data_IF_462741184700
#
_entry.id   IF_462741184700
#
_cell.length_a   1.000
_cell.length_b   1.000
_cell.length_c   1.000
_cell.angle_alpha   90.00
_cell.angle_beta   90.00
_cell.angle_gamma   90.00
#
_symmetry.space_group_name_H-M   'P 1'
#
loop_
_entity.id
_entity.type
_entity.pdbx_description
1 polymer ?
#
# COMPACT_ATOMS: atom_id res chain seq x y z
N UNK A 1 -2.85 -24.28 -18.84
CA UNK A 1 -3.36 -23.15 -19.69
C UNK A 1 -3.62 -23.35 -20.94
N UNK A 2 -4.53 -23.97 -21.36
CA UNK A 2 -4.98 -24.41 -23.11
C UNK A 2 -4.71 -23.31 -24.03
N UNK A 3 -4.83 -23.36 -25.29
CA UNK A 3 -4.01 -22.60 -26.11
C UNK A 3 -4.91 -21.36 -26.25
N UNK A 4 -6.22 -21.51 -26.26
CA UNK A 4 -7.43 -20.57 -26.25
C UNK A 4 -7.37 -19.40 -25.11
N UNK A 5 -6.77 -19.55 -24.23
CA UNK A 5 -6.15 -19.15 -22.96
C UNK A 5 -7.96 -18.82 -21.64
N UNK A 6 -8.38 -20.73 -21.72
CA UNK A 6 -8.60 -20.63 -20.57
C UNK A 6 -8.48 -21.19 -19.43
N UNK A 7 -8.79 -20.77 -18.60
CA UNK A 7 -7.78 -21.08 -17.04
C UNK A 7 -8.47 -22.40 -16.23
N UNK A 8 -8.65 -23.70 -16.90
CA UNK A 8 -8.93 -24.81 -16.62
C UNK A 8 -7.97 -25.29 -15.44
N UNK A 9 -7.05 -25.07 -15.49
CA UNK A 9 -6.03 -25.78 -14.29
C UNK A 9 -4.79 -24.52 -13.35
N UNK A 10 -5.39 -23.65 -13.09
CA UNK A 10 -4.40 -23.13 -11.72
C UNK A 10 -5.63 -23.30 -10.89
N UNK A 11 -4.60 -24.01 -9.67
CA UNK A 11 -4.57 -24.08 -8.23
C UNK A 11 -5.15 -23.11 -7.65
N UNK A 12 -5.14 -21.85 -8.23
CA UNK A 12 -5.46 -20.61 -7.87
C UNK A 12 -6.33 -19.92 -8.93
N UNK A 13 -7.54 -19.52 -8.68
CA UNK A 13 -8.50 -18.28 -9.13
C UNK A 13 -7.66 -17.47 -9.66
N UNK A 14 -7.65 -16.78 -11.03
CA UNK A 14 -7.24 -15.66 -11.15
C UNK A 14 -8.26 -14.44 -10.69
N UNK A 15 -7.40 -13.52 -9.69
CA UNK A 15 -8.42 -12.30 -9.51
C UNK A 15 -8.72 -11.18 -10.44
N UNK A 16 -9.40 -9.96 -10.26
CA UNK A 16 -9.50 -9.18 -11.67
C UNK A 16 -8.12 -7.90 -11.93
N UNK A 17 -7.34 -7.89 -10.74
CA UNK A 17 -6.01 -7.59 -10.99
C UNK A 17 -4.97 -7.96 -11.05
N UNK A 18 -5.50 -9.39 -11.43
CA UNK A 18 -4.03 -10.47 -11.41
C UNK A 18 -3.44 -10.14 -12.99
N UNK A 19 -2.06 -10.24 -13.54
CA UNK A 19 -1.50 -10.30 -14.74
C UNK A 19 -1.42 -11.88 -14.68
N UNK A 20 -2.06 -12.14 -15.94
CA UNK A 20 -2.55 -13.47 -16.85
C UNK A 20 -0.86 -13.65 -17.99
N UNK A 21 -0.12 -14.44 -17.56
CA UNK A 21 0.93 -14.92 -18.70
C UNK A 21 1.44 -16.37 -18.79
N UNK A 22 1.43 -16.37 -20.16
CA UNK A 22 1.79 -18.13 -20.23
C UNK A 22 3.41 -17.98 -20.45
N UNK A 23 3.77 -18.65 -18.79
CA UNK A 23 5.43 -18.82 -19.25
C UNK A 23 5.92 -20.26 -21.02
N UNK A 24 6.88 -20.19 -20.93
CA UNK A 24 7.80 -20.86 -22.12
C UNK A 24 7.26 -20.80 -23.50
N UNK A 25 7.63 -19.80 -24.07
CA UNK A 25 7.17 -19.06 -25.23
C UNK A 25 8.34 -19.70 -26.32
N UNK A 26 9.27 -19.55 -25.86
CA UNK A 26 10.55 -20.32 -26.63
C UNK A 26 9.88 -22.05 -27.09
N UNK A 27 9.41 -22.48 -26.23
CA UNK A 27 8.51 -23.85 -26.21
C UNK A 27 7.19 -24.04 -27.34
N UNK A 28 6.44 -23.04 -26.93
CA UNK A 28 4.90 -23.09 -27.05
C UNK A 28 4.47 -21.85 -28.36
N UNK A 29 5.59 -21.38 -28.52
CA UNK A 29 5.41 -19.79 -29.81
C UNK A 29 4.34 -19.08 -29.08
N UNK A 30 3.75 -18.35 -30.15
CA UNK A 30 2.83 -17.15 -30.11
C UNK A 30 1.46 -18.03 -29.41
N UNK A 31 1.06 -17.17 -28.47
CA UNK A 31 -0.28 -17.40 -28.32
C UNK A 31 -1.39 -15.88 -27.75
N UNK A 32 -2.65 -16.26 -28.20
CA UNK A 32 -3.60 -14.97 -27.90
C UNK A 32 -3.28 -14.33 -26.83
N UNK A 33 -3.00 -14.98 -25.83
CA UNK A 33 -2.40 -14.02 -24.34
C UNK A 33 -0.50 -13.75 -24.37
N UNK A 34 -0.96 -12.87 -23.52
CA UNK A 34 0.60 -12.58 -23.58
C UNK A 34 1.48 -13.68 -23.17
N UNK A 35 2.59 -13.93 -24.09
CA UNK A 35 3.52 -15.38 -23.67
C UNK A 35 5.02 -14.71 -23.43
N UNK A 36 5.60 -15.39 -22.35
CA UNK A 36 6.98 -15.07 -21.92
C UNK A 36 7.93 -16.12 -21.79
N UNK A 37 9.41 -16.00 -22.33
CA UNK A 37 10.30 -16.60 -22.07
C UNK A 37 10.94 -16.51 -20.92
N UNK A 38 11.31 -16.85 -19.85
CA UNK A 38 12.66 -16.57 -18.92
C UNK A 38 14.18 -17.21 -19.33
N UNK A 39 13.99 -18.33 -20.45
CA UNK A 39 15.13 -18.27 -21.16
C UNK A 39 15.85 -17.43 -21.87
N UNK A 40 15.27 -16.61 -22.56
CA UNK A 40 15.38 -16.20 -23.74
C UNK A 40 14.71 -14.59 -23.48
N UNK A 41 14.08 -14.04 -22.48
CA UNK A 41 13.86 -12.82 -22.08
C UNK A 41 12.71 -12.38 -23.06
N UNK A 42 12.38 -13.00 -23.87
CA UNK A 42 11.16 -12.57 -24.80
C UNK A 42 9.67 -12.51 -24.10
N UNK A 43 9.21 -11.19 -23.98
CA UNK A 43 8.01 -10.73 -23.79
C UNK A 43 8.24 -10.12 -22.45
N UNK A 44 9.14 -10.30 -21.97
CA UNK A 44 9.47 -9.61 -20.91
C UNK A 44 9.56 -8.33 -20.93
N UNK A 45 9.73 -7.56 -21.88
CA UNK A 45 9.66 -5.90 -22.08
C UNK A 45 8.06 -5.88 -21.86
N UNK A 46 7.32 -6.49 -22.53
CA UNK A 46 5.75 -5.75 -22.24
C UNK A 46 5.18 -6.53 -21.28
N UNK A 47 5.60 -7.54 -20.37
CA UNK A 47 4.89 -7.55 -19.15
C UNK A 47 5.71 -6.18 -17.93
N UNK A 48 6.77 -6.25 -18.31
CA UNK A 48 7.20 -4.99 -17.46
C UNK A 48 6.47 -3.68 -17.56
N UNK A 49 6.33 -3.38 -19.02
CA UNK A 49 5.44 -1.80 -19.44
C UNK A 49 4.30 -2.50 -18.60
N UNK A 50 3.47 -3.56 -18.30
CA UNK A 50 2.01 -3.68 -17.71
C UNK A 50 2.18 -3.64 -16.47
N UNK A 51 3.10 -3.75 -15.73
CA UNK A 51 3.35 -4.15 -14.34
C UNK A 51 3.82 -1.92 -14.22
N UNK A 52 3.83 -1.45 -15.04
CA UNK A 52 4.65 -0.17 -15.36
C UNK A 52 2.96 0.37 -15.03
N UNK A 53 2.73 0.63 -16.26
CA UNK A 53 1.42 1.47 -16.67
C UNK A 53 0.11 1.24 -15.47
N UNK A 54 -0.02 -0.10 -14.96
CA UNK A 54 -0.97 -0.33 -13.36
C UNK A 54 -0.55 0.34 -12.34
N UNK A 55 0.99 0.16 -11.99
CA UNK A 55 1.74 0.91 -10.64
C UNK A 55 1.24 2.74 -10.87
N UNK A 56 1.90 2.77 -12.29
CA UNK A 56 1.56 4.24 -12.16
C UNK A 56 0.45 5.27 -11.93
N UNK A 57 -0.60 3.86 -12.50
CA UNK A 57 -2.27 4.35 -12.26
C UNK A 57 -2.48 4.49 -10.97
N UNK A 58 -1.94 3.43 -10.04
CA UNK A 58 -2.08 3.20 -8.97
C UNK A 58 -1.62 4.35 -7.73
N UNK A 59 -0.45 4.99 -8.22
CA UNK A 59 0.47 5.66 -7.72
C UNK A 59 -0.19 7.11 -7.82
N UNK A 60 -0.97 7.91 -9.14
CA UNK A 60 -1.60 8.87 -9.08
C UNK A 60 -2.12 9.67 -8.06
N UNK A 61 -2.16 9.36 -7.08
CA UNK A 61 -2.67 9.75 -5.49
C UNK A 61 -2.41 9.78 -4.64
N UNK A 62 -0.98 9.30 -4.60
CA UNK A 62 0.28 8.88 -3.06
C UNK A 62 0.96 9.56 -2.62
N UNK A 63 1.38 11.05 -3.51
CA UNK A 63 2.23 12.07 -3.28
C UNK A 63 1.95 12.46 -2.12
N UNK A 64 0.99 12.43 -1.62
CA UNK A 64 0.39 13.18 0.09
C UNK A 64 1.33 12.19 1.25
N UNK A 65 1.57 11.08 1.22
CA UNK A 65 1.20 10.26 1.80
C UNK A 65 2.91 9.02 1.73
N UNK A 66 3.60 9.82 1.86
CA UNK A 66 5.28 9.36 1.18
C UNK A 66 6.11 8.52 2.24
N UNK A 67 5.34 7.88 2.88
CA UNK A 67 5.60 6.64 3.61
C UNK A 67 4.82 6.04 4.75
N UNK A 68 4.62 5.02 5.30
CA UNK A 68 3.65 3.75 5.90
C UNK A 68 3.48 4.64 7.50
N UNK A 69 4.19 5.39 8.01
CA UNK A 69 4.60 5.89 9.42
C UNK A 69 3.49 7.36 9.24
N UNK A 70 3.50 7.76 8.12
CA UNK A 70 2.94 9.13 8.02
C UNK A 70 1.19 8.76 7.64
N UNK A 71 1.03 7.65 7.08
CA UNK A 71 -0.38 6.84 6.99
C UNK A 71 -1.12 6.83 8.04
N UNK A 72 -0.16 5.88 8.86
CA UNK A 72 -0.53 5.60 9.90
C UNK A 72 -0.87 6.26 11.34
N UNK A 73 -0.24 7.52 11.02
CA UNK A 73 -0.61 8.88 12.22
C UNK A 73 -1.40 9.37 11.22
N UNK A 74 -1.57 10.03 10.48
CA UNK A 74 -3.25 10.27 9.37
C UNK A 74 -4.32 9.54 10.06
N UNK A 75 -4.09 8.55 9.82
CA UNK A 75 -5.53 7.45 10.20
C UNK A 75 -5.90 8.00 11.36
N UNK A 76 -4.88 7.48 12.70
CA UNK A 76 -4.96 7.49 13.73
C UNK A 76 -5.62 8.97 14.23
N UNK A 77 -4.78 9.97 14.04
CA UNK A 77 -5.55 11.54 13.93
C UNK A 77 -6.82 12.02 13.29
N UNK A 78 -6.90 10.79 12.14
CA UNK A 78 -8.58 11.14 11.57
C UNK A 78 -9.71 10.49 12.59
N UNK A 79 -9.13 9.49 13.09
CA UNK A 79 -10.17 8.93 14.36
C UNK A 79 -10.59 9.57 15.42
N UNK A 80 -9.00 10.17 16.11
CA UNK A 80 -9.90 10.75 17.30
C UNK A 80 -10.39 12.24 16.94
N UNK A 81 -10.21 13.00 15.35
CA UNK A 81 -11.04 13.68 14.81
C UNK A 81 -12.49 14.05 15.12
N UNK A 82 -12.93 12.47 14.30
CA UNK A 82 -13.93 11.77 14.17
C UNK A 82 -14.62 11.44 15.65
N UNK A 83 -14.06 11.30 16.48
CA UNK A 83 -14.51 10.84 17.67
C UNK A 83 -14.97 12.66 18.38
N UNK A 84 -13.92 13.62 18.56
CA UNK A 84 -14.15 14.32 18.97
C UNK A 84 -15.49 15.48 18.16
N UNK A 85 -15.52 15.25 16.75
CA UNK A 85 -16.99 15.41 16.26
C UNK A 85 -18.07 15.23 16.57
N UNK A 86 -18.17 13.51 17.02
CA UNK A 86 -19.17 12.30 17.55
C UNK A 86 -19.66 13.27 18.93
N UNK A 87 -18.87 13.50 19.56
CA UNK A 87 -18.75 14.10 21.25
C UNK A 87 -19.45 15.49 20.98
N UNK A 88 -19.62 16.50 20.12
CA UNK A 88 -19.64 17.48 19.98
C UNK A 88 -21.22 17.71 19.33
N UNK A 89 -21.58 16.40 19.07
CA UNK A 89 -22.78 16.29 18.85
C UNK A 89 -24.23 15.83 19.46
N UNK A 90 -23.56 15.38 20.78
CA UNK A 90 -24.40 14.93 21.87
C UNK A 90 -24.66 15.56 22.41
N UNK A 91 -23.75 16.57 23.14
CA UNK A 91 -24.26 17.49 24.22
C UNK A 91 -22.70 18.36 24.31
N UNK A 92 -23.32 20.15 24.75
CA UNK A 92 -22.43 20.66 25.10
C UNK A 92 -21.37 20.15 26.53
N UNK A 93 -22.12 18.83 27.66
CA UNK A 93 -21.45 18.62 28.89
C UNK A 93 -20.17 17.64 28.00
N UNK A 94 -20.56 16.92 26.98
CA UNK A 94 -19.12 16.40 26.56
C UNK A 94 -18.01 17.16 26.26
N UNK A 95 -17.98 18.77 26.23
CA UNK A 95 -17.07 19.46 25.42
C UNK A 95 -15.33 19.62 25.95
N UNK A 96 -15.25 19.05 26.88
CA UNK A 96 -14.26 18.50 27.98
C UNK A 96 -13.35 17.63 27.48
N UNK A 97 -14.84 15.99 27.23
CA UNK A 97 -13.59 15.05 26.39
C UNK A 97 -13.75 15.54 25.05
N UNK A 98 -14.53 16.24 24.05
CA UNK A 98 -14.42 16.56 22.53
C UNK A 98 -13.03 17.23 22.51
N UNK A 99 -12.80 18.20 23.48
CA UNK A 99 -11.28 18.83 23.61
C UNK A 99 -10.20 18.17 23.91
N UNK A 100 -9.94 17.32 24.33
CA UNK A 100 -8.99 15.90 24.90
C UNK A 100 -8.72 14.97 23.33
N UNK A 101 -9.92 14.75 22.61
CA UNK A 101 -10.11 13.66 21.46
C UNK A 101 -9.21 14.86 20.46
N UNK A 102 -9.63 16.00 20.38
CA UNK A 102 -9.06 17.22 19.63
C UNK A 102 -7.98 17.21 19.46
N UNK A 103 -6.86 17.34 21.25
CA UNK A 103 -5.67 17.34 21.44
C UNK A 103 -4.89 16.22 20.68
N UNK A 104 -5.57 14.78 21.13
CA UNK A 104 -4.67 13.56 20.90
C UNK A 104 -4.44 13.42 19.43
N UNK A 105 -5.94 14.01 18.42
CA UNK A 105 -5.74 14.28 17.34
C UNK A 105 -4.47 15.32 16.76
N UNK A 106 -4.33 16.41 17.29
CA UNK A 106 -3.25 18.06 16.91
C UNK A 106 -1.49 16.54 17.33
N UNK A 107 -2.01 16.30 18.53
CA UNK A 107 -0.74 15.37 19.11
C UNK A 107 -0.09 14.45 17.70
N UNK A 108 -0.95 13.81 17.54
CA UNK A 108 -0.87 12.68 16.14
C UNK A 108 -0.45 13.50 15.35
N UNK A 109 -0.64 14.18 15.12
CA UNK A 109 -0.24 14.98 13.59
C UNK A 109 1.08 15.79 14.00
N UNK A 110 1.44 16.49 15.14
CA UNK A 110 2.49 16.92 15.45
C UNK A 110 4.07 15.99 15.46
N UNK A 111 3.67 14.84 15.92
CA UNK A 111 4.38 13.45 15.38
C UNK A 111 5.02 13.83 13.70
N UNK A 112 4.14 13.96 12.95
CA UNK A 112 4.32 13.87 11.48
C UNK A 112 5.74 15.27 11.16
N UNK A 113 5.44 15.96 11.56
CA UNK A 113 6.15 17.50 11.43
C UNK A 113 7.59 17.50 11.98
N UNK A 114 7.45 16.58 13.20
CA UNK A 114 8.89 16.28 13.95
C UNK A 114 9.07 16.92 14.96
N UNK A 115 8.11 17.28 16.26
CA UNK A 115 8.00 16.96 17.06
C UNK A 115 8.02 15.74 17.85
N UNK A 116 9.08 15.35 17.78
CA UNK A 116 9.88 13.85 17.87
C UNK A 116 9.80 13.64 19.86
N UNK A 117 9.55 13.05 20.22
CA UNK A 117 9.91 12.53 21.81
C UNK A 117 10.95 11.75 21.14
N UNK A 118 12.22 11.49 22.10
CA UNK A 118 13.25 10.90 22.37
C UNK A 118 13.35 9.29 21.87
N UNK A 119 12.14 8.80 22.09
CA UNK A 119 11.35 7.24 21.48
C UNK A 119 11.07 7.07 20.08
N UNK A 120 10.91 8.41 18.94
CA UNK A 120 11.52 7.93 17.81
C UNK A 120 12.68 7.60 17.61
N UNK A 121 13.65 8.66 18.12
CA UNK A 121 14.90 8.60 18.13
C UNK A 121 16.09 7.29 17.99
N UNK A 122 15.25 6.88 18.53
CA UNK A 122 16.17 5.36 19.17
C UNK A 122 15.18 4.31 18.52
N UNK A 123 14.04 4.13 17.90
CA UNK A 123 13.68 3.18 17.18
C UNK A 123 14.21 3.51 15.64
N UNK A 124 14.89 4.74 15.03
CA UNK A 124 15.41 4.66 14.14
C UNK A 124 16.82 4.43 14.24
N UNK A 125 17.48 4.63 15.18
CA UNK A 125 18.78 3.75 15.96
C UNK A 125 18.68 2.62 15.49
N UNK A 126 17.72 1.64 15.97
CA UNK A 126 17.63 0.14 16.03
C UNK A 126 17.06 -0.60 15.14
N UNK A 127 16.12 -0.13 14.15
CA UNK A 127 15.32 -0.57 13.12
C UNK A 127 16.64 -0.91 12.00
N UNK A 128 17.71 -0.28 11.87
CA UNK A 128 18.42 -0.66 11.35
C UNK A 128 19.48 -1.58 11.44
N UNK A 129 19.40 -2.24 12.70
CA UNK A 129 20.66 -3.46 12.96
C UNK A 129 19.83 -4.70 12.89
N UNK A 130 20.51 -5.32 12.21
CA UNK A 130 19.89 -6.58 12.21
C UNK A 130 20.35 -7.17 13.68
N UNK A 131 19.58 -7.63 14.52
CA UNK A 131 19.82 -8.41 15.81
C UNK A 131 20.53 -9.50 15.31
N UNK A 132 22.09 -9.41 15.92
CA UNK A 132 22.66 -10.70 15.25
C UNK A 132 23.65 -10.21 14.19
N UNK A 133 24.60 -9.34 13.65
CA UNK A 133 25.54 -9.48 12.75
C UNK A 133 26.64 -8.39 13.36
#
# INVERSE_FOLDING_TARGET
ITHDGTVNELKLKPEPNDIIVIGKSDLLGKTDILSISGKSGEGLDSLLKIISDILEDLCVGAQTATRERHRVAMVKAQKYLDAGKALMVDSLELSEFASSEFHQGIQTLSSLIGSVGVEDLLDEIFSSFCLGK
#
